data_IF_874872319220
#
_entry.id   IF_874872319220
#
_cell.length_a   1.000
_cell.length_b   1.000
_cell.length_c   1.000
_cell.angle_alpha   90.00
_cell.angle_beta   90.00
_cell.angle_gamma   90.00
#
_symmetry.space_group_name_H-M   'P 1'
#
loop_
_entity.id
_entity.type
_entity.pdbx_description
1 polymer ?
#
# COMPACT_ATOMS: atom_id res chain seq x y z
N UNK A 1 26.57 11.24 13.99
CA UNK A 1 25.41 12.25 12.73
C UNK A 1 24.30 11.45 12.85
N UNK A 2 23.13 11.04 13.79
CA UNK A 2 21.68 10.86 13.27
C UNK A 2 21.16 11.59 11.93
N UNK A 3 21.13 10.96 11.38
CA UNK A 3 20.71 11.14 9.95
C UNK A 3 19.40 11.47 10.02
N UNK A 4 18.87 12.48 8.82
CA UNK A 4 17.57 13.22 9.17
C UNK A 4 16.39 11.40 9.13
N UNK A 5 15.67 12.09 10.58
CA UNK A 5 14.49 10.97 10.38
C UNK A 5 13.65 11.24 9.43
N UNK A 6 13.87 10.10 8.58
CA UNK A 6 12.80 10.16 7.32
C UNK A 6 11.80 9.33 8.10
N UNK A 7 10.75 9.66 7.77
CA UNK A 7 9.23 9.34 7.91
C UNK A 7 9.04 8.79 6.40
N UNK A 8 8.43 7.62 6.55
CA UNK A 8 8.28 6.72 5.35
C UNK A 8 6.51 6.91 4.93
N UNK A 9 6.03 7.65 6.12
CA UNK A 9 4.76 8.22 5.73
C UNK A 9 4.07 8.89 5.76
N UNK A 10 3.10 9.93 5.24
CA UNK A 10 1.82 11.14 5.75
C UNK A 10 0.55 10.89 6.15
N UNK A 11 0.52 11.73 7.18
CA UNK A 11 -1.45 11.77 7.43
C UNK A 11 -1.66 12.51 6.12
N UNK A 12 -2.34 12.16 5.56
CA UNK A 12 -3.73 12.02 4.71
C UNK A 12 -5.05 12.91 5.08
N UNK A 13 -5.42 12.08 6.33
CA UNK A 13 -6.71 12.27 6.90
C UNK A 13 -6.80 11.97 8.33
N UNK A 14 -8.42 12.03 8.80
CA UNK A 14 -8.89 11.50 9.82
C UNK A 14 -10.06 10.74 9.08
N UNK A 15 -10.20 9.30 9.59
CA UNK A 15 -11.62 8.50 9.64
C UNK A 15 -11.97 8.20 11.33
N UNK A 16 -13.01 8.94 11.62
CA UNK A 16 -14.30 8.94 13.11
C UNK A 16 -13.00 9.17 13.96
N UNK A 17 -11.93 9.88 14.17
CA UNK A 17 -11.00 10.56 14.67
C UNK A 17 -9.82 9.67 14.40
N UNK A 18 -9.50 8.83 13.91
CA UNK A 18 -8.06 8.52 13.92
C UNK A 18 -7.48 8.65 12.82
N UNK A 19 -6.34 9.20 12.69
CA UNK A 19 -5.60 9.40 11.84
C UNK A 19 -5.45 8.02 11.11
N UNK A 20 -5.17 8.97 9.56
CA UNK A 20 -4.96 7.91 8.57
C UNK A 20 -3.58 7.83 7.77
N UNK A 21 -2.69 7.54 7.59
CA UNK A 21 -1.10 7.25 7.18
C UNK A 21 -1.01 6.58 5.73
N UNK A 22 -0.68 7.47 5.05
CA UNK A 22 0.03 6.89 3.43
C UNK A 22 1.33 6.58 3.24
N UNK A 23 1.79 5.58 2.65
CA UNK A 23 3.12 5.59 2.30
C UNK A 23 3.08 6.80 1.28
N UNK A 24 4.51 7.25 1.27
CA UNK A 24 5.09 8.15 0.13
C UNK A 24 5.72 7.69 -0.75
N UNK A 25 5.21 8.00 -1.70
CA UNK A 25 4.97 7.41 -3.35
C UNK A 25 6.12 8.97 -3.85
N UNK A 26 6.58 9.47 -3.52
CA UNK A 26 7.46 10.64 -3.98
C UNK A 26 8.62 10.22 -4.25
N UNK A 27 9.60 10.26 -5.44
CA UNK A 27 10.68 10.07 -5.75
C UNK A 27 11.86 10.10 -5.12
N UNK A 28 11.89 10.69 -3.87
CA UNK A 28 13.03 10.89 -3.55
C UNK A 28 12.84 9.63 -1.92
N UNK A 29 11.44 9.21 -2.02
CA UNK A 29 11.31 7.98 -0.97
C UNK A 29 11.68 6.88 -1.39
N UNK A 30 12.04 5.63 -0.82
CA UNK A 30 12.46 4.95 -0.92
C UNK A 30 11.51 3.74 -0.72
N UNK A 31 10.96 2.86 -1.93
CA UNK A 31 9.52 1.98 -1.89
C UNK A 31 9.80 0.79 -1.01
N UNK A 32 10.50 0.84 -0.01
CA UNK A 32 10.79 0.43 1.28
C UNK A 32 11.41 0.91 2.07
N UNK A 33 10.73 0.71 3.76
CA UNK A 33 11.24 1.25 4.83
C UNK A 33 11.45 -0.04 6.05
N UNK A 34 12.55 0.11 6.47
CA UNK A 34 12.73 -0.45 7.62
C UNK A 34 12.63 0.18 8.89
N UNK A 35 11.76 -0.12 9.91
CA UNK A 35 11.83 0.48 11.19
C UNK A 35 12.02 -0.52 12.24
N UNK A 36 13.06 -0.03 13.06
CA UNK A 36 14.25 -1.47 14.32
C UNK A 36 13.35 0.04 15.74
N UNK A 37 12.68 0.92 15.69
CA UNK A 37 12.60 1.13 17.20
C UNK A 37 11.08 1.78 17.32
N UNK A 38 10.78 0.65 18.08
CA UNK A 38 9.55 0.67 19.09
C UNK A 38 8.57 2.03 19.56
N UNK A 39 8.89 3.14 20.16
CA UNK A 39 9.11 4.30 20.39
C UNK A 39 8.60 5.26 19.61
N UNK A 40 9.22 4.89 18.32
CA UNK A 40 8.46 5.95 16.88
C UNK A 40 6.56 5.35 16.54
N UNK A 41 6.33 3.62 16.49
CA UNK A 41 5.43 3.12 16.77
C UNK A 41 4.30 3.46 17.96
N UNK A 42 4.89 3.28 19.18
CA UNK A 42 4.18 3.45 20.27
C UNK A 42 3.56 4.78 20.60
N UNK A 43 4.16 5.71 19.86
CA UNK A 43 4.17 7.64 19.77
C UNK A 43 2.85 7.60 18.84
N UNK A 44 2.40 7.07 17.93
CA UNK A 44 1.45 7.25 16.84
C UNK A 44 -0.08 6.87 17.58
N UNK A 45 0.18 6.19 18.25
CA UNK A 45 -1.90 6.22 18.84
C UNK A 45 -1.83 5.25 18.34
N UNK A 46 -3.62 5.14 18.12
CA UNK A 46 -4.66 4.22 17.37
C UNK A 46 -4.30 5.36 15.58
N UNK A 47 -3.73 4.66 15.15
CA UNK A 47 -4.08 5.07 13.37
C UNK A 47 -4.34 3.50 12.74
N UNK A 48 -4.49 4.48 10.93
CA UNK A 48 -4.67 3.37 9.90
C UNK A 48 -3.81 3.23 9.01
N UNK A 49 -3.23 2.59 8.50
CA UNK A 49 -2.06 2.27 7.50
C UNK A 49 -3.02 2.14 6.12
N UNK A 50 -2.71 3.22 5.31
CA UNK A 50 -3.29 3.18 3.49
C UNK A 50 -2.79 1.89 2.77
N UNK A 51 -1.27 1.18 3.51
CA UNK A 51 -0.40 0.59 2.67
C UNK A 51 0.02 -0.55 3.56
N UNK A 52 0.79 -1.43 3.40
CA UNK A 52 1.04 -2.65 3.38
C UNK A 52 2.35 -2.55 4.48
N UNK A 53 2.12 -3.49 5.49
CA UNK A 53 3.03 -3.36 6.72
C UNK A 53 3.09 -4.66 7.18
N UNK A 54 4.47 -5.16 7.99
CA UNK A 54 4.59 -6.14 8.93
C UNK A 54 5.44 -5.60 9.91
N UNK A 55 5.17 -6.75 10.98
CA UNK A 55 6.15 -6.49 12.23
C UNK A 55 6.76 -7.98 12.33
N UNK A 56 7.85 -8.02 12.76
CA UNK A 56 8.47 -9.26 12.63
C UNK A 56 9.37 -9.03 13.81
N UNK A 57 9.19 -10.19 15.03
CA UNK A 57 9.57 -10.26 16.45
C UNK A 57 10.30 -11.46 16.35
N UNK A 58 11.74 -11.59 16.37
CA UNK A 58 12.96 -12.45 16.07
C UNK A 58 12.49 -13.26 17.61
N UNK A 59 12.72 -12.85 18.39
CA UNK A 59 12.47 -13.36 20.05
C UNK A 59 11.18 -14.28 20.13
N UNK A 60 9.88 -13.78 19.63
CA UNK A 60 8.76 -14.40 19.65
C UNK A 60 8.65 -15.21 18.63
N UNK A 61 9.45 -15.56 17.53
CA UNK A 61 8.87 -16.36 16.53
C UNK A 61 8.11 -15.51 15.99
N UNK A 62 7.74 -14.94 15.58
CA UNK A 62 6.43 -14.33 15.01
C UNK A 62 6.60 -12.94 13.84
N UNK A 63 5.65 -13.08 13.06
CA UNK A 63 5.26 -11.50 12.60
C UNK A 63 3.75 -11.12 12.47
N UNK A 64 3.48 -10.30 13.18
CA UNK A 64 2.16 -9.10 12.70
C UNK A 64 2.34 -9.07 11.40
N UNK A 65 0.97 -8.96 11.03
CA UNK A 65 0.44 -8.34 9.57
C UNK A 65 -0.44 -7.07 9.71
N UNK A 66 -0.25 -5.91 9.29
CA UNK A 66 -0.69 -4.98 9.60
C UNK A 66 -1.50 -4.58 8.57
N UNK A 67 -2.67 -5.62 8.63
CA UNK A 67 -3.98 -4.78 7.48
C UNK A 67 -4.02 -3.42 7.01
N UNK A 68 -4.04 -3.45 5.68
CA UNK A 68 -4.35 -2.04 5.35
C UNK A 68 -5.91 -1.88 5.68
N UNK A 69 -5.86 -0.43 5.79
CA UNK A 69 -7.67 0.35 5.84
C UNK A 69 -8.34 -0.11 7.64
N UNK A 70 -7.16 -0.82 7.94
CA UNK A 70 -8.12 -1.64 9.49
C UNK A 70 -7.40 -0.41 10.60
N UNK A 71 -8.28 0.04 12.26
CA UNK A 71 -7.50 0.74 12.96
C UNK A 71 -6.14 -0.13 13.56
N UNK A 72 -5.61 0.03 13.30
CA UNK A 72 -4.14 -0.16 14.71
C UNK A 72 -4.23 0.08 15.63
N UNK A 73 -4.09 -0.36 16.52
CA UNK A 73 -4.09 -0.23 18.06
C UNK A 73 -3.06 -0.85 18.85
N UNK A 74 -1.56 0.20 18.71
CA UNK A 74 -0.12 -0.56 19.25
C UNK A 74 -0.45 -0.58 20.27
N UNK A 75 -1.37 -0.23 21.59
CA UNK A 75 -1.16 -0.79 22.84
C UNK A 75 -1.74 -2.13 22.85
N UNK A 76 -2.07 -2.90 21.39
CA UNK A 76 -2.75 -4.39 21.27
C UNK A 76 -1.10 -5.60 21.20
N UNK A 77 -0.06 -4.62 20.49
CA UNK A 77 1.19 -5.16 20.50
C UNK A 77 1.93 -4.98 21.85
N UNK A 78 1.62 -6.13 22.57
CA UNK A 78 2.02 -6.06 23.97
C UNK A 78 3.66 -6.41 24.04
N UNK A 79 4.40 -6.66 22.98
CA UNK A 79 5.83 -7.34 22.75
C UNK A 79 6.35 -6.79 21.58
N UNK A 80 6.19 -5.44 21.01
CA UNK A 80 6.83 -5.03 19.70
C UNK A 80 8.22 -4.16 19.99
N UNK A 81 8.75 -4.54 21.41
CA UNK A 81 10.58 -4.08 21.82
C UNK A 81 11.21 -5.63 20.97
N UNK A 82 12.30 -4.76 20.52
CA UNK A 82 13.08 -5.72 19.78
C UNK A 82 12.67 -6.23 18.51
N UNK A 83 11.48 -5.48 18.02
CA UNK A 83 11.19 -5.91 16.78
C UNK A 83 11.25 -5.68 15.37
N UNK A 84 11.06 -5.42 14.30
CA UNK A 84 11.39 -4.92 13.12
C UNK A 84 9.79 -4.66 12.49
N UNK A 85 9.68 -3.07 12.04
CA UNK A 85 8.51 -3.04 10.87
C UNK A 85 9.37 -2.74 9.42
N UNK A 86 8.82 -3.63 8.56
CA UNK A 86 8.71 -3.42 7.01
C UNK A 86 7.91 -2.92 6.50
N UNK A 87 7.56 -1.34 6.01
CA UNK A 87 6.66 -0.38 5.62
C UNK A 87 6.90 -0.63 3.59
N UNK A 88 6.17 -0.86 3.42
CA UNK A 88 6.11 -0.40 1.72
C UNK A 88 5.06 -0.37 0.78
N UNK A 89 5.34 0.25 -0.34
CA UNK A 89 4.92 1.36 -1.56
C UNK A 89 4.27 0.02 -2.22
N UNK A 90 3.25 -1.17 -2.16
CA UNK A 90 2.52 -2.04 -2.98
C UNK A 90 2.81 -1.74 -4.63
N UNK A 91 3.10 -0.66 -4.42
CA UNK A 91 2.63 -0.48 -6.03
C UNK A 91 4.50 -0.84 -6.56
N UNK A 92 5.49 -0.91 -5.48
CA UNK A 92 6.76 -1.95 -6.26
C UNK A 92 6.67 -3.47 -6.33
N UNK A 93 5.72 -4.05 -5.93
CA UNK A 93 5.27 -5.10 -6.56
C UNK A 93 5.16 -5.53 -8.06
N UNK A 94 5.24 -4.32 -8.52
CA UNK A 94 4.32 -4.49 -10.17
C UNK A 94 3.17 -4.22 -10.60
N UNK A 95 2.55 -4.40 -11.84
CA UNK A 95 1.23 -3.77 -11.94
C UNK A 95 0.21 -4.33 -11.08
N UNK A 96 0.00 -5.58 -10.77
CA UNK A 96 -1.28 -5.73 -9.66
C UNK A 96 -1.20 -5.48 -8.09
N UNK A 97 0.13 -5.25 -8.06
CA UNK A 97 0.31 -4.48 -6.67
C UNK A 97 -0.39 -2.41 -6.68
N UNK A 98 -0.57 -2.18 -8.42
CA UNK A 98 -0.60 -0.70 -8.02
C UNK A 98 -1.91 -0.56 -8.14
N UNK A 99 -3.06 -2.10 -8.11
CA UNK A 99 -4.55 -1.24 -8.10
C UNK A 99 -4.64 -1.38 -6.64
N UNK A 100 -6.47 -1.28 -6.25
CA UNK A 100 -6.70 -0.50 -4.89
C UNK A 100 -6.60 -1.90 -4.49
N UNK A 101 -6.34 -1.56 -3.09
CA UNK A 101 -5.72 -2.53 -2.06
C UNK A 101 -6.56 -4.05 -2.27
N UNK A 102 -8.03 -3.31 -2.09
CA UNK A 102 -8.59 -4.62 -2.14
C UNK A 102 -8.80 -5.80 -2.97
N UNK A 103 -8.72 -5.33 -3.96
CA UNK A 103 -7.87 -6.52 -5.40
C UNK A 103 -6.78 -7.35 -4.93
N UNK A 104 -6.56 -6.51 -3.88
CA UNK A 104 -5.05 -7.62 -3.83
C UNK A 104 -5.42 -9.49 -2.94
N UNK A 105 -6.95 -9.04 -2.97
CA UNK A 105 -7.15 -11.02 -2.83
C UNK A 105 -7.00 -11.77 -3.99
N UNK A 106 -6.95 -11.39 -4.85
CA UNK A 106 -6.05 -12.50 -6.00
C UNK A 106 -4.73 -12.25 -6.19
N UNK A 107 -4.13 -11.24 -5.50
CA UNK A 107 -3.01 -11.35 -5.90
C UNK A 107 -1.53 -12.06 -4.39
N UNK A 108 -0.93 -12.96 -5.30
CA UNK A 108 -0.18 -13.65 -4.55
C UNK A 108 0.54 -13.34 -3.26
N UNK A 109 1.09 -12.38 -3.26
CA UNK A 109 2.09 -11.68 -1.87
C UNK A 109 0.92 -11.00 -0.87
N UNK A 110 -0.04 -10.27 -1.60
CA UNK A 110 -0.70 -9.15 -1.04
C UNK A 110 -2.22 -9.42 -0.25
N UNK A 111 -2.34 -10.56 -0.40
CA UNK A 111 -3.94 -11.18 0.20
C UNK A 111 -3.87 -11.26 1.74
N UNK A 112 -2.35 -11.55 2.41
CA UNK A 112 -2.14 -11.47 3.63
C UNK A 112 -2.79 -10.30 4.50
N UNK A 113 -2.69 -9.30 3.82
CA UNK A 113 -2.84 -7.84 4.16
C UNK A 113 -4.25 -7.32 3.87
N UNK A 114 -5.28 -8.00 3.60
CA UNK A 114 -6.50 -7.86 3.37
C UNK A 114 -6.91 -7.89 5.06
N UNK A 115 -6.38 -9.38 5.63
CA UNK A 115 -6.65 -10.01 6.48
C UNK A 115 -6.65 -9.93 8.50
N UNK A 116 -7.09 -8.37 8.85
CA UNK A 116 -6.83 -7.98 9.99
C UNK A 116 -8.10 -8.35 10.66
N UNK A 117 -6.97 -9.67 11.74
CA UNK A 117 -8.26 -9.89 13.26
C UNK A 117 -8.59 -8.94 14.12
N UNK A 118 -9.10 -9.17 15.58
CA UNK A 118 -9.47 -7.50 15.81
C UNK A 118 -8.20 -6.84 16.39
N UNK A 119 -8.40 -5.93 15.87
CA UNK A 119 -7.42 -4.88 16.08
C UNK A 119 -6.36 -4.70 14.57
N UNK A 120 -6.54 -4.75 13.78
CA UNK A 120 -5.73 -5.02 11.66
C UNK A 120 -4.76 -5.85 12.39
N UNK A 121 -4.65 -6.89 13.23
CA UNK A 121 -3.44 -7.10 12.96
C UNK A 121 -3.70 -8.88 12.72
N UNK A 122 -2.82 -9.44 12.03
CA UNK A 122 -2.98 -11.19 11.96
C UNK A 122 -1.39 -11.38 12.61
N UNK A 123 -1.48 -11.88 13.49
CA UNK A 123 -0.07 -12.82 14.40
C UNK A 123 0.30 -14.22 13.62
N UNK A 124 0.84 -14.04 12.83
CA UNK A 124 1.65 -15.06 12.28
C UNK A 124 2.63 -16.40 12.65
N UNK A 125 3.02 -17.44 13.57
CA UNK A 125 4.07 -18.05 13.91
C UNK A 125 5.06 -18.55 12.87
N UNK A 126 6.16 -18.05 13.25
CA UNK A 126 7.40 -18.44 12.63
C UNK A 126 7.82 -19.43 12.64
N UNK A 127 8.25 -20.83 11.34
CA UNK A 127 8.83 -21.89 12.14
C UNK A 127 10.76 -21.08 12.28
N UNK A 128 11.19 -21.72 13.05
CA UNK A 128 12.51 -21.60 13.14
C UNK A 128 13.56 -21.92 12.35
N UNK A 129 13.32 -22.39 11.41
CA UNK A 129 13.86 -22.79 9.88
C UNK A 129 13.43 -21.73 9.40
N UNK A 130 12.94 -20.78 8.87
CA UNK A 130 12.87 -19.48 8.55
C UNK A 130 13.61 -18.08 9.18
N UNK A 131 13.53 -17.70 10.46
CA UNK A 131 13.86 -17.12 11.29
C UNK A 131 15.18 -16.35 10.55
N UNK A 132 16.47 -17.11 10.61
CA UNK A 132 17.76 -17.20 9.58
C UNK A 132 17.65 -16.34 8.75
N UNK A 133 16.62 -16.96 7.85
CA UNK A 133 16.38 -16.56 6.52
C UNK A 133 15.78 -14.93 6.72
N UNK A 134 14.83 -14.97 7.57
CA UNK A 134 14.21 -13.54 7.35
C UNK A 134 15.22 -12.69 8.46
N UNK A 135 16.10 -12.98 9.03
CA UNK A 135 17.11 -11.90 9.74
C UNK A 135 18.19 -11.44 8.84
N UNK A 136 18.38 -12.41 7.48
CA UNK A 136 19.43 -12.33 6.80
C UNK A 136 18.67 -11.40 5.87
N UNK A 137 17.38 -11.65 5.46
CA UNK A 137 16.67 -10.73 4.46
C UNK A 137 16.48 -9.02 4.81
N UNK A 138 16.28 -8.82 6.03
CA UNK A 138 15.54 -7.38 6.36
C UNK A 138 16.92 -6.92 6.69
N UNK A 139 18.37 -7.45 7.15
CA UNK A 139 19.28 -7.24 7.11
C UNK A 139 19.95 -6.88 5.75
N UNK A 140 19.65 -7.38 4.72
CA UNK A 140 20.16 -7.06 3.21
C UNK A 140 19.44 -6.16 2.79
N UNK A 141 17.85 -6.15 3.42
CA UNK A 141 17.29 -4.36 2.94
C UNK A 141 17.72 -3.47 3.26
N UNK A 142 18.22 -3.30 4.77
CA UNK A 142 18.84 -2.21 5.55
C UNK A 142 20.10 -2.00 4.92
N UNK A 143 20.87 -2.83 4.47
CA UNK A 143 21.92 -2.71 4.24
C UNK A 143 22.28 -1.51 2.58
N UNK A 144 21.03 -2.04 1.74
CA UNK A 144 20.84 -1.60 0.43
C UNK A 144 20.57 -0.41 0.41
N UNK A 145 19.39 -0.35 1.40
CA UNK A 145 18.68 0.93 1.79
C UNK A 145 19.77 2.28 2.61
N UNK A 146 20.68 1.81 2.85
CA UNK A 146 21.76 2.78 3.66
C UNK A 146 23.00 3.06 2.36
N UNK A 147 23.33 1.55 2.07
CA UNK A 147 24.42 1.77 1.08
C UNK A 147 24.38 2.66 -0.18
N UNK A 148 22.70 2.34 -1.18
CA UNK A 148 22.56 3.30 -2.06
C UNK A 148 23.12 2.94 -3.27
N UNK A 149 23.92 2.13 -3.43
CA UNK A 149 24.81 1.59 -4.62
C UNK A 149 23.51 1.76 -5.65
N UNK A 150 24.17 1.35 -7.10
CA UNK A 150 23.22 1.19 -8.40
C UNK A 150 22.44 -0.51 -7.85
N UNK A 151 21.44 0.04 -8.23
CA UNK A 151 20.33 -1.34 -8.64
C UNK A 151 19.99 -1.63 -6.54
N UNK A 152 20.21 -0.39 -5.94
CA UNK A 152 19.90 -0.80 -4.56
C UNK A 152 18.17 -1.38 -4.40
N UNK A 153 17.03 -0.94 -4.87
CA UNK A 153 15.72 -0.67 -4.78
C UNK A 153 16.08 -1.85 -5.16
N UNK A 154 15.60 -2.43 -6.79
CA UNK A 154 15.65 -3.63 -6.80
C UNK A 154 16.52 -4.79 -6.16
N UNK A 155 17.27 -4.57 -5.70
CA UNK A 155 18.11 -5.84 -4.99
C UNK A 155 17.05 -5.68 -3.10
N UNK A 156 16.90 -4.37 -2.32
CA UNK A 156 16.14 -4.27 -1.73
C UNK A 156 14.39 -5.02 -1.59
N UNK A 157 13.92 -4.81 -3.10
CA UNK A 157 12.59 -5.10 -3.61
C UNK A 157 12.91 -6.89 -3.40
N UNK A 158 14.15 -7.59 -4.09
CA UNK A 158 13.60 -9.28 -4.33
C UNK A 158 14.07 -9.61 -2.86
N UNK A 159 14.60 -8.67 -1.82
CA UNK A 159 14.77 -9.59 -0.31
C UNK A 159 12.98 -9.12 0.21
N UNK A 160 12.44 -8.34 -0.57
CA UNK A 160 11.13 -7.66 0.11
C UNK A 160 10.41 -9.42 -0.42
N UNK A 161 10.30 -9.62 -1.65
CA UNK A 161 9.73 -10.49 -2.99
C UNK A 161 9.56 -11.67 -1.63
N UNK A 162 11.18 -12.33 -1.27
CA UNK A 162 11.40 -13.59 -0.52
C UNK A 162 10.46 -13.58 0.82
N UNK A 163 11.14 -12.87 1.70
CA UNK A 163 9.71 -12.55 2.80
C UNK A 163 8.33 -12.73 2.41
N UNK A 164 7.45 -11.87 1.29
CA UNK A 164 6.16 -11.81 1.16
C UNK A 164 6.00 -13.13 0.74
N UNK A 165 6.63 -13.84 -0.08
CA UNK A 165 6.40 -15.58 -0.65
C UNK A 165 6.37 -16.34 0.93
N UNK A 166 7.21 -16.08 1.19
CA UNK A 166 7.15 -16.56 3.26
C UNK A 166 6.02 -16.31 4.00
N UNK A 167 5.46 -15.42 3.77
CA UNK A 167 4.78 -14.75 4.76
C UNK A 167 3.35 -15.29 4.06
N UNK A 168 2.91 -15.36 2.50
CA UNK A 168 2.11 -15.68 1.82
C UNK A 168 1.80 -17.10 2.34
N UNK A 169 3.05 -18.29 2.23
CA UNK A 169 2.80 -19.69 2.69
C UNK A 169 2.43 -19.76 4.32
N UNK A 170 3.14 -19.00 5.30
CA UNK A 170 2.66 -19.16 6.24
C UNK A 170 1.10 -18.72 6.79
N UNK A 171 0.31 -17.99 5.76
CA UNK A 171 -0.79 -17.52 5.71
C UNK A 171 -1.68 -18.06 5.07
N UNK A 172 -1.11 -19.11 4.35
CA UNK A 172 -2.07 -19.71 3.52
C UNK A 172 -3.30 -21.09 4.13
N UNK A 173 -2.42 -21.57 5.21
CA UNK A 173 -3.03 -22.02 6.41
C UNK A 173 -4.24 -22.01 6.93
N UNK A 174 -4.07 -20.06 7.55
CA UNK A 174 -5.20 -19.58 8.61
C UNK A 174 -5.90 -18.59 7.65
N UNK A 175 -5.58 -18.29 6.25
CA UNK A 175 -6.27 -17.41 5.39
C UNK A 175 -7.21 -18.23 4.71
N UNK A 176 -6.96 -19.45 4.29
CA UNK A 176 -7.74 -20.44 3.48
C UNK A 176 -9.11 -20.48 3.50
N UNK A 177 -9.60 -20.63 4.80
CA UNK A 177 -10.84 -20.22 5.39
C UNK A 177 -11.39 -18.50 4.76
N UNK A 178 -10.42 -17.74 5.59
CA UNK A 178 -10.65 -16.09 4.89
C UNK A 178 -10.76 -15.56 3.52
N UNK A 179 -10.15 -16.84 2.60
CA UNK A 179 -10.86 -16.35 1.15
C UNK A 179 -12.00 -16.75 0.96
N UNK A 180 -12.55 -18.03 1.96
CA UNK A 180 -13.97 -18.57 0.95
C UNK A 180 -15.15 -17.30 1.98
N UNK A 181 -14.42 -16.64 3.12
CA UNK A 181 -16.16 -16.42 3.24
C UNK A 181 -15.97 -14.51 2.27
N UNK A 182 -14.58 -14.60 1.08
CA UNK A 182 -15.24 -12.98 0.51
C UNK A 182 -16.17 -12.49 -0.24
N UNK A 183 -16.03 -10.82 0.00
CA UNK A 183 -17.42 -10.13 -0.36
C UNK A 183 -16.95 -10.60 -1.98
N UNK A 184 -17.61 -11.15 -2.77
CA UNK A 184 -18.01 -10.65 -4.06
C UNK A 184 -18.11 -9.52 -4.69
N UNK A 185 -18.96 -8.97 -4.14
CA UNK A 185 -19.50 -7.47 -4.81
C UNK A 185 -17.78 -6.41 -4.57
N UNK A 186 -17.19 -6.16 -3.93
CA UNK A 186 -16.33 -5.25 -3.82
C UNK A 186 -15.28 -5.68 -4.68
N UNK A 187 -15.05 -7.06 -5.27
CA UNK A 187 -14.03 -7.71 -6.31
C UNK A 187 -14.76 -6.98 -7.60
N UNK A 188 -15.80 -7.66 -7.55
CA UNK A 188 -16.66 -6.62 -8.87
C UNK A 188 -16.89 -5.91 -9.11
N UNK A 189 -16.93 -4.72 -7.97
CA UNK A 189 -17.07 -2.96 -7.60
C UNK A 189 -15.14 -2.54 -8.66
N UNK A 190 -13.93 -3.25 -7.92
CA UNK A 190 -12.80 -3.05 -8.33
C UNK A 190 -12.47 -3.28 -9.64
N UNK A 191 -13.19 -4.73 -10.03
CA UNK A 191 -12.80 -4.89 -11.81
C UNK A 191 -13.50 -4.24 -12.72
N UNK A 192 -14.80 -3.50 -12.21
CA UNK A 192 -15.38 -2.11 -13.12
C UNK A 192 -14.42 -1.03 -12.71
N UNK A 193 -14.52 -0.32 -12.14
CA UNK A 193 -12.99 0.59 -11.53
C UNK A 193 -11.93 0.38 -12.45
N UNK A 194 -10.95 -0.65 -12.49
CA UNK A 194 -9.59 -1.42 -13.12
C UNK A 194 -9.74 -1.14 -14.37
N UNK A 195 -11.14 -1.88 -14.82
CA UNK A 195 -11.30 -1.52 -16.59
C UNK A 195 -11.89 -0.26 -17.29
N UNK A 196 -12.77 0.09 -16.19
CA UNK A 196 -12.97 2.16 -16.89
C UNK A 196 -12.57 3.41 -16.19
N UNK A 197 -11.95 3.27 -15.73
CA UNK A 197 -10.92 4.26 -14.92
C UNK A 197 -10.86 5.59 -15.79
N UNK A 198 -10.47 5.09 -17.46
CA UNK A 198 -10.23 5.87 -18.00
C UNK A 198 -11.44 6.60 -18.77
N UNK A 199 -12.69 6.11 -18.06
CA UNK A 199 -13.94 6.99 -19.00
C UNK A 199 -14.58 8.40 -18.12
N UNK A 200 -15.17 8.10 -18.37
CA UNK A 200 -16.74 9.36 -17.56
C UNK A 200 -17.47 7.79 -16.07
N UNK A 201 -16.45 7.95 -15.22
CA UNK A 201 -17.15 6.85 -14.41
C UNK A 201 -17.92 7.52 -13.03
N UNK A 202 -18.89 7.31 -12.47
CA UNK A 202 -19.50 7.89 -11.31
C UNK A 202 -20.13 6.77 -10.69
N UNK A 203 -20.15 7.09 -9.59
CA UNK A 203 -20.77 5.94 -8.42
C UNK A 203 -21.67 5.33 -8.89
N UNK A 204 -23.18 5.87 -9.83
CA UNK A 204 -24.23 5.35 -10.19
C UNK A 204 -23.78 3.71 -10.88
N UNK A 205 -22.68 4.64 -12.51
CA UNK A 205 -22.27 3.76 -13.07
C UNK A 205 -21.80 2.53 -12.69
N UNK A 206 -21.17 2.16 -11.61
CA UNK A 206 -20.47 1.15 -11.18
C UNK A 206 -21.84 0.80 -10.24
N UNK A 207 -22.57 1.21 -9.64
CA UNK A 207 -23.39 0.42 -8.93
C UNK A 207 -24.32 -0.49 -9.91
N UNK A 208 -24.77 0.41 -10.88
CA UNK A 208 -25.94 0.10 -11.72
C UNK A 208 -24.78 -1.16 -12.55
N UNK A 209 -23.54 -1.81 -12.84
CA UNK A 209 -22.75 -2.76 -12.92
C UNK A 209 -22.06 -3.76 -12.62
N UNK A 210 -22.92 -3.59 -10.88
CA UNK A 210 -22.69 -4.61 -10.18
C UNK A 210 -23.95 -5.00 -9.69
N UNK A 211 -24.98 -4.44 -10.31
CA UNK A 211 -26.51 -4.79 -9.82
C UNK A 211 -26.78 -4.06 -8.16
N UNK A 212 -26.07 -3.08 -7.42
CA UNK A 212 -26.58 -2.29 -6.31
C UNK A 212 -27.55 -0.94 -6.82
N UNK A 213 -27.59 -0.73 -5.58
CA UNK A 213 -28.33 0.45 -5.75
C UNK A 213 -27.26 1.54 -5.30
N UNK A 214 -26.76 2.53 -5.43
CA UNK A 214 -25.75 3.74 -5.15
C UNK A 214 -25.79 3.77 -3.44
N UNK A 215 -26.62 3.93 -3.03
CA UNK A 215 -26.64 3.93 -1.26
C UNK A 215 -26.11 2.64 -0.80
N UNK A 216 -26.78 1.45 -0.99
CA UNK A 216 -26.31 -0.14 -0.78
C UNK A 216 -24.34 0.09 -0.48
N UNK A 217 -24.40 0.15 -2.48
CA UNK A 217 -22.84 0.36 -2.52
C UNK A 217 -21.61 1.43 -1.78
N UNK A 218 -22.25 2.47 -1.55
CA UNK A 218 -21.44 3.55 -1.01
C UNK A 218 -21.39 2.96 0.59
N UNK A 219 -22.68 2.12 1.33
CA UNK A 219 -22.34 1.43 2.56
C UNK A 219 -21.58 0.90 2.45
N UNK A 220 -21.57 -0.26 1.49
CA UNK A 220 -20.97 -1.56 1.69
C UNK A 220 -19.27 -1.32 1.97
N UNK A 221 -19.25 -0.26 0.14
CA UNK A 221 -17.64 -0.10 0.19
C UNK A 221 -16.99 0.50 1.03
N UNK A 222 -17.66 1.79 1.89
CA UNK A 222 -17.03 2.51 3.04
C UNK A 222 -17.11 2.26 4.27
N UNK A 223 -18.04 0.56 4.59
CA UNK A 223 -17.73 0.25 5.41
C UNK A 223 -17.02 -1.10 5.85
N UNK A 224 -16.41 -1.39 4.44
CA UNK A 224 -15.61 -2.71 4.31
C UNK A 224 -13.95 -1.63 3.66
N UNK A 225 -13.86 -0.65 3.81
CA UNK A 225 -12.58 -0.13 2.61
C UNK A 225 -12.40 1.26 3.71
N UNK A 226 -13.20 2.00 4.23
CA UNK A 226 -13.13 3.41 4.91
C UNK A 226 -13.02 4.16 3.78
N UNK A 227 -13.32 3.67 2.80
CA UNK A 227 -13.08 4.76 1.54
C UNK A 227 -14.89 4.96 1.02
N UNK A 228 -14.86 6.27 0.05
CA UNK A 228 -15.62 6.37 -0.97
C UNK A 228 -14.99 5.46 -2.63
N UNK A 229 -16.37 4.94 -3.15
CA UNK A 229 -15.89 4.71 -4.52
C UNK A 229 -15.40 5.34 -5.35
N UNK A 230 -15.86 6.99 -5.52
CA UNK A 230 -14.99 8.17 -5.87
C UNK A 230 -13.63 8.16 -5.77
N UNK A 231 -13.38 7.78 -3.88
CA UNK A 231 -11.56 7.97 -3.62
C UNK A 231 -10.51 6.83 -4.29
N UNK A 232 -11.63 5.65 -4.67
CA UNK A 232 -11.03 4.14 -5.33
C UNK A 232 -11.08 4.86 -6.63
N UNK A 233 -11.60 4.99 -7.85
CA UNK A 233 -11.93 5.70 -9.09
C UNK A 233 -10.66 6.53 -9.13
N UNK A 234 -10.42 7.73 -8.15
CA UNK A 234 -9.13 8.70 -8.13
C UNK A 234 -8.00 7.97 -8.10
N UNK A 235 -8.01 7.10 -6.90
CA UNK A 235 -6.68 6.28 -6.30
C UNK A 235 -5.95 5.81 -8.06
N UNK A 236 -6.77 4.79 -8.75
CA UNK A 236 -6.63 3.88 -10.08
C UNK A 236 -5.83 5.28 -10.62
N UNK A 237 -7.00 5.95 -11.03
CA UNK A 237 -6.74 7.26 -11.78
C UNK A 237 -5.08 7.50 -12.20
N UNK A 238 -4.57 8.08 -10.18
CA UNK A 238 -3.96 8.67 -10.49
C UNK A 238 -2.49 7.56 -9.91
N UNK A 239 -2.55 6.07 -9.88
CA UNK A 239 -1.58 5.18 -9.71
C UNK A 239 -1.50 4.97 -11.39
N UNK A 240 -2.09 5.05 -12.68
CA UNK A 240 -2.11 4.85 -13.97
C UNK A 240 -1.57 6.91 -14.43
N UNK A 241 -1.60 7.48 -13.96
CA UNK A 241 -1.16 8.79 -14.25
C UNK A 241 0.43 8.47 -13.50
N UNK A 242 0.81 7.69 -12.55
CA UNK A 242 2.34 7.84 -12.57
C UNK A 242 2.87 6.97 -13.43
N UNK A 243 2.12 5.40 -13.77
CA UNK A 243 2.68 4.78 -14.98
C UNK A 243 3.06 5.85 -16.10
N UNK A 244 2.08 6.32 -16.39
CA UNK A 244 2.57 7.38 -18.23
C UNK A 244 3.40 8.68 -17.61
N UNK A 245 3.33 9.50 -16.79
CA UNK A 245 4.30 10.52 -16.36
C UNK A 245 5.58 9.72 -16.26
N UNK A 246 6.03 8.10 -15.76
CA UNK A 246 7.38 7.29 -15.93
C UNK A 246 7.82 7.12 -17.70
N UNK A 247 6.66 5.97 -17.46
CA UNK A 247 7.30 5.46 -19.19
C UNK A 247 6.93 6.17 -20.22
N UNK A 248 6.56 7.44 -20.45
CA UNK A 248 6.46 7.94 -21.77
C UNK A 248 7.13 9.67 -21.64
N UNK A 249 6.91 10.64 -22.44
CA UNK A 249 7.13 11.94 -22.54
C UNK A 249 5.66 12.72 -22.87
N UNK A 250 4.78 11.80 -23.26
CA UNK A 250 3.43 12.57 -23.94
C UNK A 250 3.04 13.99 -23.06
N UNK A 251 2.58 14.91 -23.44
CA UNK A 251 2.01 16.12 -22.46
C UNK A 251 1.37 15.72 -21.18
N UNK A 252 0.96 16.61 -20.50
CA UNK A 252 0.93 16.44 -18.73
C UNK A 252 -1.09 16.69 -19.28
N UNK A 253 -1.42 17.37 -19.78
CA UNK A 253 -2.88 17.89 -20.19
C UNK A 253 -3.07 15.86 -21.55
N UNK A 254 -2.43 15.37 -22.18
CA UNK A 254 -2.69 14.21 -22.51
C UNK A 254 -2.82 13.28 -21.24
N UNK A 255 -2.24 13.12 -21.02
CA UNK A 255 -1.52 12.21 -19.28
C UNK A 255 -3.02 12.37 -18.53
N UNK A 256 -3.55 13.78 -18.18
CA UNK A 256 -4.55 14.19 -17.64
C UNK A 256 -5.93 13.31 -18.45
N UNK A 257 -6.06 13.63 -20.32
CA UNK A 257 -7.50 12.92 -20.82
C UNK A 257 -7.21 11.36 -20.48
N UNK A 258 -6.29 10.64 -21.01
CA UNK A 258 -6.15 9.36 -20.45
C UNK A 258 -6.16 9.06 -19.20
N UNK A 259 -6.12 9.55 -18.18
CA UNK A 259 -6.79 8.86 -17.01
C UNK A 259 -8.01 9.18 -16.63
N UNK A 260 -8.86 9.72 -17.84
CA UNK A 260 -9.93 10.04 -17.42
C UNK A 260 -10.32 11.26 -16.31
N UNK A 261 -9.28 12.27 -16.50
CA UNK A 261 -9.47 14.08 -16.06
C UNK A 261 -9.48 14.97 -17.04
N UNK A 262 -10.17 15.25 -17.25
CA UNK A 262 -10.15 16.24 -18.87
C UNK A 262 -9.74 17.21 -18.58
N UNK A 263 -9.57 18.20 -17.26
CA UNK A 263 -9.07 19.46 -16.79
C UNK A 263 -7.82 19.07 -16.33
N UNK A 264 -6.56 19.68 -17.01
CA UNK A 264 -5.30 19.80 -16.66
C UNK A 264 -5.12 20.24 -15.36
N UNK A 265 -5.98 21.20 -15.09
CA UNK A 265 -5.59 22.06 -13.61
C UNK A 265 -5.95 21.42 -12.58
N UNK A 266 -7.15 20.54 -12.67
CA UNK A 266 -7.81 19.40 -11.54
C UNK A 266 -6.81 18.70 -11.07
N UNK A 267 -6.30 18.10 -12.86
CA UNK A 267 -5.37 17.13 -12.58
C UNK A 267 -4.47 17.22 -11.90
N UNK A 268 -3.66 18.52 -12.08
CA UNK A 268 -2.04 18.51 -11.51
C UNK A 268 -2.45 18.84 -10.01
N UNK A 269 -3.70 20.16 -9.56
CA UNK A 269 -4.16 19.69 -8.31
C UNK A 269 -4.17 18.67 -7.77
N UNK A 270 -4.91 17.48 -8.24
CA UNK A 270 -5.33 15.99 -7.50
C UNK A 270 -3.71 15.26 -7.45
N UNK A 271 -3.20 15.35 -8.68
CA UNK A 271 -1.71 14.68 -8.59
C UNK A 271 -0.84 14.83 -7.35
N UNK A 272 -0.73 16.59 -6.95
CA UNK A 272 0.09 16.88 -6.69
C UNK A 272 -0.56 16.47 -4.54
N UNK A 273 -1.59 17.00 -4.58
CA UNK A 273 -2.67 16.03 -3.44
C UNK A 273 -1.74 14.76 -3.18
N UNK A 274 -2.05 13.86 -4.33
CA UNK A 274 -1.62 12.42 -3.80
C UNK A 274 -0.50 12.19 -3.39
N UNK A 275 0.79 12.53 -4.28
CA UNK A 275 1.75 12.57 -4.61
C UNK A 275 2.71 13.32 -3.86
N UNK A 276 2.67 14.44 -3.24
CA UNK A 276 3.16 15.37 -2.91
C UNK A 276 3.99 15.87 -3.50
N UNK A 277 3.86 16.20 -4.87
CA UNK A 277 4.66 16.62 -5.92
C UNK A 277 3.99 17.03 -6.93
N UNK A 278 4.21 17.81 -8.48
CA UNK A 278 3.55 18.24 -9.52
C UNK A 278 3.46 17.03 -10.23
N UNK A 279 2.75 16.95 -11.03
CA UNK A 279 3.39 15.95 -12.28
C UNK A 279 4.38 16.70 -13.34
N UNK A 280 4.63 17.54 -13.38
CA UNK A 280 6.16 17.92 -13.91
C UNK A 280 7.44 17.91 -12.88
N UNK A 281 7.29 18.33 -11.75
CA UNK A 281 8.76 17.92 -10.69
C UNK A 281 8.78 16.20 -10.78
N UNK A 282 7.36 15.84 -10.83
CA UNK A 282 7.54 14.05 -10.81
C UNK A 282 8.04 13.30 -11.83
N UNK A 283 8.03 13.93 -13.38
CA UNK A 283 8.76 13.43 -14.83
C UNK A 283 10.25 14.11 -14.45
N UNK A 284 10.27 14.99 -14.54
CA UNK A 284 11.59 15.96 -14.23
C UNK A 284 12.68 15.21 -13.40
N UNK A 285 12.33 14.62 -12.32
CA UNK A 285 13.13 13.92 -11.52
C UNK A 285 13.45 12.24 -12.38
N UNK A 286 12.25 11.75 -12.85
CA UNK A 286 12.66 10.31 -13.28
C UNK A 286 13.80 10.71 -14.04
N UNK A 287 13.47 11.40 -15.53
CA UNK A 287 14.36 11.79 -16.59
C UNK A 287 15.70 12.18 -15.68
N UNK A 288 15.81 12.67 -14.77
CA UNK A 288 17.21 12.87 -14.23
C UNK A 288 17.78 11.09 -13.78
N UNK A 289 17.47 10.87 -13.16
CA UNK A 289 17.61 9.15 -12.55
C UNK A 289 17.23 8.02 -13.82
N UNK A 290 17.26 8.07 -14.84
CA UNK A 290 17.63 7.78 -16.61
C UNK A 290 18.49 7.81 -17.19
N UNK A 291 19.32 8.89 -16.66
CA UNK A 291 20.72 9.86 -17.40
C UNK A 291 21.68 9.49 -16.46
#
# INVERSE_FOLDING_TARGET
MPGPTYTPTRLIRHRGGVPVYQYRTDPHTPPISVIRHSDQVRGLGRHIHDFPALWYLPAAAAVYVVAAGEVLDPVQLSDIDGGVGVLFDPAALGEDGRSPWPTWRTHPLLFPFLHGQSGGLLRLDMPKTLQSQWDSSIRSIEAELTGRQDGYQQAALAHLTLLLIDLARLAGDVVGDLRRSGEPVLADVFAVIDRRHCETLSLRDVADEVGLTPGHLTTVVRRRTGRTVQDWIIERRMTEARKLLTESDIPISEVARRVGIPDPGYFSRLFRRTHGTSPRSWRDYIGLARR
#
